data_IF_821262019028
#
_entry.id   IF_821262019028
#
_cell.length_a   1.000
_cell.length_b   1.000
_cell.length_c   1.000
_cell.angle_alpha   90.00
_cell.angle_beta   90.00
_cell.angle_gamma   90.00
#
_symmetry.space_group_name_H-M   'P 1'
#
loop_
_entity.id
_entity.type
_entity.pdbx_description
1 polymer ?
#
# COMPACT_ATOMS: atom_id res chain seq x y z
N UNK A 1 -54.09 -46.82 -68.81
CA UNK A 1 -53.07 -46.95 -67.36
C UNK A 1 -51.88 -46.22 -67.29
N UNK A 2 -51.62 -45.79 -65.89
CA UNK A 2 -50.37 -45.09 -65.80
C UNK A 2 -50.42 -43.22 -65.95
N UNK A 3 -50.78 -42.76 -65.18
CA UNK A 3 -50.38 -41.08 -64.73
C UNK A 3 -49.08 -41.27 -64.06
N UNK A 4 -48.75 -40.32 -64.18
CA UNK A 4 -47.52 -39.61 -62.65
C UNK A 4 -47.53 -38.14 -62.71
N UNK A 5 -47.62 -37.15 -61.95
CA UNK A 5 -47.63 -35.94 -62.02
C UNK A 5 -46.16 -35.40 -61.29
N UNK A 6 -46.12 -34.08 -62.28
CA UNK A 6 -44.98 -33.06 -61.76
C UNK A 6 -44.30 -33.28 -60.53
N UNK A 7 -43.44 -33.30 -59.57
CA UNK A 7 -42.74 -32.03 -59.15
C UNK A 7 -43.03 -31.41 -57.55
N UNK A 8 -42.48 -31.53 -56.28
CA UNK A 8 -42.59 -30.73 -55.50
C UNK A 8 -42.16 -30.97 -54.56
N UNK A 9 -41.00 -30.63 -53.87
CA UNK A 9 -40.17 -30.45 -52.85
C UNK A 9 -40.01 -31.47 -51.41
N UNK A 10 -38.92 -31.84 -50.75
CA UNK A 10 -39.23 -32.34 -49.35
C UNK A 10 -39.87 -31.32 -48.47
N UNK A 11 -40.07 -32.17 -47.31
CA UNK A 11 -40.63 -31.80 -46.38
C UNK A 11 -39.88 -32.17 -45.23
N UNK A 12 -38.84 -31.53 -44.77
CA UNK A 12 -37.73 -31.39 -43.61
C UNK A 12 -38.00 -29.95 -42.84
N UNK A 13 -38.85 -29.76 -42.06
CA UNK A 13 -38.89 -29.07 -41.24
C UNK A 13 -38.02 -29.15 -39.95
N UNK A 14 -36.93 -28.95 -40.06
CA UNK A 14 -35.98 -28.65 -39.03
C UNK A 14 -36.24 -27.05 -38.90
N UNK A 15 -37.24 -27.32 -37.63
CA UNK A 15 -36.91 -25.67 -36.78
C UNK A 15 -36.00 -25.38 -36.20
N UNK A 16 -34.30 -24.77 -36.54
CA UNK A 16 -33.74 -24.71 -36.04
C UNK A 16 -34.05 -22.83 -34.99
N UNK A 17 -34.41 -23.32 -33.93
CA UNK A 17 -33.95 -22.29 -32.93
C UNK A 17 -33.07 -22.02 -32.98
N UNK A 18 -32.69 -19.96 -33.07
CA UNK A 18 -31.75 -19.69 -32.83
C UNK A 18 -31.63 -19.73 -31.09
N UNK A 19 -30.86 -20.33 -30.91
CA UNK A 19 -29.94 -20.31 -29.22
C UNK A 19 -28.60 -19.12 -29.71
N UNK A 20 -29.66 -17.90 -29.26
CA UNK A 20 -29.04 -16.93 -29.00
C UNK A 20 -28.34 -17.28 -27.69
N UNK A 21 -27.04 -17.94 -27.39
CA UNK A 21 -26.53 -18.19 -26.10
C UNK A 21 -25.74 -16.21 -26.18
N UNK A 22 -26.87 -15.33 -25.60
CA UNK A 22 -25.66 -14.21 -24.54
C UNK A 22 -24.28 -14.83 -23.89
N UNK A 23 -23.40 -14.66 -24.20
CA UNK A 23 -22.44 -15.01 -23.70
C UNK A 23 -21.89 -13.59 -23.49
N UNK A 24 -22.40 -13.53 -22.23
CA UNK A 24 -22.25 -12.44 -21.23
C UNK A 24 -20.58 -12.52 -21.28
N UNK A 25 -19.51 -12.16 -21.82
CA UNK A 25 -18.56 -12.09 -21.34
C UNK A 25 -18.68 -11.35 -19.78
N UNK A 26 -19.07 -12.13 -18.70
CA UNK A 26 -19.02 -11.55 -17.41
C UNK A 26 -17.45 -11.53 -17.45
N UNK A 27 -16.89 -10.70 -17.32
CA UNK A 27 -15.60 -10.48 -16.77
C UNK A 27 -15.43 -10.66 -15.44
N UNK A 28 -14.81 -12.33 -15.98
CA UNK A 28 -14.30 -12.94 -14.76
C UNK A 28 -13.26 -11.86 -13.85
N UNK A 29 -13.60 -10.96 -13.32
CA UNK A 29 -12.67 -10.18 -12.22
C UNK A 29 -11.71 -11.47 -11.61
N UNK A 30 -10.95 -11.63 -12.05
CA UNK A 30 -9.96 -12.57 -11.41
C UNK A 30 -9.50 -11.39 -10.18
N UNK A 31 -9.79 -12.00 -8.83
CA UNK A 31 -9.74 -11.54 -8.07
C UNK A 31 -7.99 -12.12 -7.64
N UNK A 32 -7.40 -11.65 -8.65
CA UNK A 32 -5.97 -11.78 -7.92
C UNK A 32 -5.60 -11.87 -6.93
N UNK A 33 -4.70 -12.66 -5.84
CA UNK A 33 -4.74 -12.72 -4.73
C UNK A 33 -3.62 -11.10 -5.09
N UNK A 34 -4.59 -10.11 -3.77
CA UNK A 34 -3.64 -9.01 -4.01
C UNK A 34 -2.14 -9.12 -3.07
N UNK A 35 -0.94 -9.21 -3.25
CA UNK A 35 -0.06 -9.23 -2.45
C UNK A 35 -0.46 -8.22 -1.69
N UNK A 36 -0.52 -8.83 0.13
CA UNK A 36 -0.33 -7.82 1.14
C UNK A 36 1.12 -7.06 1.05
N UNK A 37 1.20 -5.71 1.03
CA UNK A 37 2.32 -5.06 1.29
C UNK A 37 2.54 -5.24 2.09
N UNK A 38 4.13 -5.13 2.15
CA UNK A 38 5.25 -5.45 2.79
C UNK A 38 6.09 -3.91 3.16
N UNK A 39 6.36 -3.66 4.90
CA UNK A 39 7.03 -2.52 5.39
C UNK A 39 8.32 -2.97 5.72
N UNK A 40 9.20 -2.36 4.62
CA UNK A 40 10.36 -2.24 5.40
C UNK A 40 11.27 -0.93 6.08
N UNK A 41 12.67 -1.35 6.70
CA UNK A 41 13.52 -0.56 6.57
C UNK A 41 14.70 -0.47 5.66
N UNK A 42 14.75 0.89 4.90
CA UNK A 42 15.95 0.42 3.71
C UNK A 42 17.36 1.54 4.62
N UNK A 43 18.68 1.40 4.66
CA UNK A 43 19.47 2.15 5.48
C UNK A 43 19.99 2.49 3.91
N UNK A 44 20.12 3.92 3.94
CA UNK A 44 20.20 4.94 2.15
C UNK A 44 21.77 5.11 2.66
N UNK A 45 22.80 5.75 1.50
CA UNK A 45 23.72 6.13 1.96
C UNK A 45 23.70 7.58 2.18
N UNK A 46 22.41 8.16 1.17
CA UNK A 46 22.12 9.78 1.57
C UNK A 46 20.84 9.88 2.79
N UNK A 47 20.32 9.29 3.32
CA UNK A 47 19.90 9.20 4.64
C UNK A 47 19.55 7.71 5.24
N UNK A 48 19.50 8.49 6.42
CA UNK A 48 19.83 7.52 7.79
C UNK A 48 18.88 6.32 7.13
N UNK A 49 17.54 6.61 7.11
CA UNK A 49 16.73 5.14 6.99
C UNK A 49 15.89 5.59 5.95
N UNK A 50 14.55 4.66 5.50
CA UNK A 50 13.70 4.91 4.92
C UNK A 50 12.76 3.93 4.88
N UNK A 51 11.55 4.44 5.34
CA UNK A 51 10.20 3.24 5.30
C UNK A 51 9.81 2.90 3.62
N UNK A 52 10.17 1.84 3.09
CA UNK A 52 9.83 1.68 2.15
C UNK A 52 8.12 0.23 1.88
N UNK A 53 7.95 0.55 1.21
CA UNK A 53 6.48 -0.28 1.03
C UNK A 53 6.35 -1.01 -0.37
N UNK A 54 6.02 -2.15 -0.25
CA UNK A 54 5.89 -2.74 -1.08
C UNK A 54 4.37 -3.40 -1.57
N UNK A 55 4.43 -3.38 -2.95
CA UNK A 55 2.51 -3.82 -3.49
C UNK A 55 1.85 -3.15 -2.66
N UNK A 56 1.49 -1.92 -3.04
CA UNK A 56 0.12 -0.97 -2.73
C UNK A 56 -0.26 -1.29 -3.54
N UNK A 57 -2.03 -1.35 -3.55
CA UNK A 57 -3.29 -1.57 -4.75
C UNK A 57 -3.97 -0.42 -4.54
N UNK A 58 -4.18 0.05 -3.10
CA UNK A 58 -5.45 1.07 -2.88
C UNK A 58 -4.74 2.29 -1.96
N UNK A 59 -3.58 2.82 -1.95
CA UNK A 59 -2.66 3.87 -0.82
C UNK A 59 -3.60 5.20 -0.89
N UNK A 60 -4.09 5.87 -0.06
CA UNK A 60 -4.76 7.18 -0.37
C UNK A 60 -4.27 8.06 0.71
N UNK A 61 -3.92 7.61 1.58
CA UNK A 61 -3.13 8.14 3.17
C UNK A 61 -2.26 7.43 3.89
N UNK A 62 -1.25 7.56 4.39
CA UNK A 62 -0.37 7.12 5.36
C UNK A 62 0.01 8.22 6.49
N UNK A 63 -0.05 7.41 8.00
CA UNK A 63 1.17 7.68 8.82
C UNK A 63 2.07 6.93 9.25
N UNK A 64 2.81 7.85 10.10
CA UNK A 64 4.14 6.88 10.87
C UNK A 64 4.21 7.99 11.95
N UNK A 65 4.02 7.27 13.25
CA UNK A 65 4.75 7.90 14.50
C UNK A 65 6.25 6.83 14.80
N UNK A 66 7.06 7.85 15.35
CA UNK A 66 8.39 7.07 15.78
C UNK A 66 8.45 7.59 17.17
N UNK A 67 9.01 6.82 17.79
CA UNK A 67 9.04 6.84 18.85
C UNK A 67 11.05 6.67 19.43
N UNK A 68 11.88 7.37 20.17
CA UNK A 68 12.96 6.57 20.21
C UNK A 68 13.70 8.10 21.70
N UNK A 69 14.57 7.04 22.21
CA UNK A 69 15.10 7.47 23.30
C UNK A 69 16.25 9.04 22.45
N UNK A 70 15.88 9.71 23.32
CA UNK A 70 16.64 10.70 22.95
C UNK A 70 18.08 11.51 23.32
N UNK A 71 18.61 9.99 24.07
CA UNK A 71 19.94 10.10 24.96
C UNK A 71 21.06 9.63 23.67
N UNK A 72 19.97 8.39 22.47
CA UNK A 72 20.64 7.84 21.67
C UNK A 72 20.16 8.25 20.31
N UNK A 73 19.47 8.89 19.79
CA UNK A 73 19.28 9.16 18.36
C UNK A 73 18.89 10.39 18.82
N UNK A 74 18.69 11.25 17.77
CA UNK A 74 18.63 12.62 17.42
C UNK A 74 17.65 12.81 15.92
N UNK A 75 16.31 12.77 15.88
CA UNK A 75 15.69 12.96 14.86
C UNK A 75 16.06 14.53 14.20
N UNK A 76 16.40 14.85 12.97
CA UNK A 76 16.63 15.83 12.42
C UNK A 76 15.93 16.38 11.38
N UNK A 77 15.38 15.11 10.20
CA UNK A 77 13.62 15.49 9.43
C UNK A 77 13.51 14.62 9.15
N UNK A 78 12.09 14.57 8.87
CA UNK A 78 11.03 13.85 8.40
C UNK A 78 11.10 14.13 6.35
N UNK A 79 10.84 13.29 5.56
CA UNK A 79 10.90 14.18 4.28
C UNK A 79 9.32 13.17 3.51
N UNK A 80 8.67 13.48 2.77
CA UNK A 80 8.09 12.87 1.98
C UNK A 80 8.50 11.73 1.07
N UNK A 81 8.44 10.87 1.12
CA UNK A 81 9.15 9.61 -0.18
C UNK A 81 8.05 9.56 -1.14
N UNK A 82 8.83 8.95 -2.26
CA UNK A 82 8.95 8.87 -3.88
C UNK A 82 7.56 8.45 -3.89
N UNK A 83 7.10 7.39 -3.12
CA UNK A 83 5.70 6.99 -3.24
C UNK A 83 4.44 8.29 -3.52
N UNK A 84 4.63 9.29 -2.97
CA UNK A 84 3.84 10.42 -3.01
C UNK A 84 4.27 11.73 -4.22
N UNK A 85 5.12 11.81 -3.95
CA UNK A 85 6.12 12.86 -4.65
C UNK A 85 6.08 12.46 -6.22
N UNK A 86 6.37 10.98 -6.46
CA UNK A 86 6.07 10.44 -7.96
C UNK A 86 4.21 10.06 -8.61
N UNK A 87 3.66 10.18 -7.54
CA UNK A 87 2.71 9.56 -7.93
C UNK A 87 1.04 10.24 -9.29
N UNK A 88 2.34 11.20 -9.60
CA UNK A 88 1.45 12.32 -10.50
C UNK A 88 -0.38 12.84 -10.05
N UNK A 89 -0.16 12.89 -8.57
CA UNK A 89 -2.02 13.04 -8.22
C UNK A 89 -1.52 14.03 -7.18
N UNK A 90 -1.96 14.98 -7.11
CA UNK A 90 -1.86 16.41 -5.73
C UNK A 90 -2.26 15.47 -4.54
N UNK A 91 -1.41 16.27 -3.47
CA UNK A 91 -0.79 15.66 -1.85
C UNK A 91 -0.33 16.06 -0.98
N UNK A 92 -0.78 16.04 0.26
CA UNK A 92 -0.66 17.22 0.90
C UNK A 92 0.35 16.45 2.48
N UNK A 93 1.37 16.74 2.83
CA UNK A 93 1.23 16.61 4.28
C UNK A 93 0.13 17.05 5.43
N UNK A 94 0.08 16.30 6.20
CA UNK A 94 -1.04 16.88 7.20
C UNK A 94 -0.31 16.81 8.26
N UNK A 95 0.77 15.94 8.86
CA UNK A 95 1.67 15.84 10.30
C UNK A 95 3.24 15.96 9.55
N UNK A 96 3.94 16.93 9.96
CA UNK A 96 5.68 16.61 9.72
C UNK A 96 6.23 17.48 10.98
N UNK A 97 6.33 16.39 12.16
CA UNK A 97 6.60 17.16 13.74
C UNK A 97 7.79 16.51 14.46
N UNK A 98 8.27 16.76 15.34
CA UNK A 98 9.63 16.52 15.55
C UNK A 98 9.76 17.30 17.18
N UNK A 99 9.62 16.36 18.60
CA UNK A 99 9.48 16.71 19.53
C UNK A 99 10.69 16.11 19.97
N UNK A 100 11.66 16.92 20.40
CA UNK A 100 12.85 16.17 20.50
C UNK A 100 13.12 15.66 21.57
N UNK A 101 12.32 16.74 22.88
CA UNK A 101 12.63 16.32 24.22
C UNK A 101 11.91 15.15 24.79
N UNK A 102 10.62 15.20 24.09
CA UNK A 102 9.95 13.69 24.31
C UNK A 102 10.90 12.43 23.51
N UNK A 103 11.28 12.88 22.80
CA UNK A 103 11.62 11.58 21.80
C UNK A 103 10.68 11.14 20.83
N UNK A 104 9.28 11.67 20.27
CA UNK A 104 8.75 11.70 19.50
C UNK A 104 9.06 12.23 17.67
N UNK A 105 8.67 11.77 17.07
CA UNK A 105 8.36 12.22 15.55
C UNK A 105 7.43 11.69 14.98
N UNK A 106 6.07 12.13 14.13
CA UNK A 106 5.24 11.84 13.72
C UNK A 106 5.12 12.52 11.78
N UNK A 107 4.43 11.78 11.47
CA UNK A 107 4.38 11.96 9.43
C UNK A 107 2.98 11.81 9.51
N UNK A 108 2.44 12.50 8.47
CA UNK A 108 1.14 12.25 7.60
C UNK A 108 0.96 12.83 6.21
N UNK A 109 0.59 11.82 5.60
CA UNK A 109 0.48 12.63 4.42
C UNK A 109 -0.77 12.03 3.66
N UNK A 110 -1.15 12.61 2.32
CA UNK A 110 -2.67 12.26 1.84
C UNK A 110 -2.93 12.69 0.63
N UNK A 111 -3.72 12.29 -0.35
CA UNK A 111 -3.99 12.27 -1.38
C UNK A 111 -5.00 13.48 -0.93
N UNK A 112 -5.03 14.40 -2.37
CA UNK A 112 -6.29 15.52 -1.98
C UNK A 112 -7.40 15.06 -2.90
N UNK A 113 -8.73 15.62 -3.14
CA UNK A 113 -9.85 15.18 -4.13
C UNK A 113 -9.96 13.84 -4.28
N UNK A 114 -10.52 13.58 -5.04
CA UNK A 114 -11.38 12.46 -5.40
C UNK A 114 -10.59 11.97 -6.86
N UNK A 115 -9.13 10.89 -6.45
CA UNK A 115 -8.15 10.84 -7.33
C UNK A 115 -7.86 9.76 -7.01
N UNK A 116 -7.14 8.98 -8.07
CA UNK A 116 -6.85 7.37 -7.95
C UNK A 116 -6.30 7.26 -6.90
N UNK A 117 -6.02 6.15 -5.82
CA UNK A 117 -5.22 6.07 -4.95
C UNK A 117 -3.75 5.51 -5.57
N UNK A 118 -3.24 5.34 -4.62
CA UNK A 118 -1.67 4.90 -5.26
C UNK A 118 -1.41 3.22 -5.29
N UNK A 119 -1.25 3.18 -6.40
CA UNK A 119 -0.62 1.28 -6.37
C UNK A 119 0.92 1.66 -6.80
N UNK A 120 1.56 0.60 -6.50
CA UNK A 120 2.77 0.23 -6.26
C UNK A 120 3.88 -0.08 -5.27
N UNK A 121 4.82 0.27 -5.43
CA UNK A 121 5.76 -0.15 -4.32
C UNK A 121 7.00 1.35 -4.62
N UNK A 122 7.56 1.95 -3.66
CA UNK A 122 8.15 3.09 -3.32
C UNK A 122 8.73 3.11 -1.62
N UNK A 123 9.10 4.34 -1.50
CA UNK A 123 9.62 4.82 0.16
C UNK A 123 8.71 5.54 0.41
N UNK A 124 7.74 5.45 1.49
CA UNK A 124 6.78 6.68 2.03
C UNK A 124 7.37 7.90 2.89
N UNK A 125 8.67 7.26 3.60
CA UNK A 125 9.06 8.76 4.40
C UNK A 125 11.00 8.06 4.52
N UNK A 126 11.34 9.64 4.20
CA UNK A 126 12.48 9.48 4.35
C UNK A 126 13.23 9.98 5.81
N UNK A 127 13.79 9.82 6.99
CA UNK A 127 14.12 9.75 7.68
C UNK A 127 15.75 10.21 8.34
N UNK A 128 15.91 11.66 8.38
CA UNK A 128 17.30 12.25 8.78
C UNK A 128 17.57 11.94 10.21
N UNK A 129 18.59 11.25 10.99
CA UNK A 129 18.73 11.17 12.25
C UNK A 129 20.12 10.69 12.42
N UNK A 130 20.81 11.66 13.77
CA UNK A 130 21.80 11.34 14.36
C UNK A 130 21.74 10.45 15.42
N UNK A 131 22.71 9.79 15.64
CA UNK A 131 23.77 8.76 16.56
C UNK A 131 23.94 10.16 17.69
N UNK A 132 23.81 10.42 19.13
CA UNK A 132 24.15 10.87 19.84
C UNK A 132 25.02 10.35 21.19
N UNK A 133 25.12 8.72 21.37
CA UNK A 133 25.97 8.57 21.91
C UNK A 133 26.64 7.44 20.74
N UNK A 134 27.58 6.35 21.56
CA UNK A 134 28.46 5.43 21.00
C UNK A 134 27.57 3.86 20.71
N UNK A 135 25.97 4.04 21.16
CA UNK A 135 25.44 3.10 20.68
C UNK A 135 24.55 3.44 19.95
N UNK A 136 24.56 2.09 19.17
CA UNK A 136 23.42 1.60 17.90
C UNK A 136 22.14 1.36 18.26
N UNK A 137 21.19 2.38 18.09
CA UNK A 137 19.89 1.82 18.15
C UNK A 137 19.40 0.25 17.93
N UNK A 138 18.67 -0.25 18.54
CA UNK A 138 17.84 -1.26 18.26
C UNK A 138 16.30 -0.95 17.51
N UNK A 139 16.22 -1.10 16.22
CA UNK A 139 15.11 -0.70 15.55
C UNK A 139 14.04 -1.73 15.57
N UNK A 140 12.68 -1.18 15.69
CA UNK A 140 11.49 -2.52 15.20
C UNK A 140 10.19 -1.70 14.66
N UNK A 141 10.33 -2.37 13.77
CA UNK A 141 8.59 -1.98 13.10
C UNK A 141 7.37 -2.65 14.09
N UNK A 142 6.30 -2.14 14.35
CA UNK A 142 5.30 -2.21 15.15
C UNK A 142 4.13 -2.00 14.42
N UNK A 143 3.07 -2.90 14.66
CA UNK A 143 1.82 -2.73 14.39
C UNK A 143 1.51 -1.57 15.10
N UNK A 144 0.16 -1.10 14.42
CA UNK A 144 -0.37 0.48 15.09
C UNK A 144 -1.16 -0.29 16.69
N UNK A 145 -2.00 -1.49 16.43
CA UNK A 145 -2.46 -2.13 16.96
C UNK A 145 -1.03 -2.50 18.76
N UNK A 146 -0.37 -2.49 18.29
CA UNK A 146 0.54 -3.24 19.59
C UNK A 146 1.81 -1.82 20.14
N UNK A 147 0.88 -0.42 19.55
CA UNK A 147 1.71 0.81 20.28
C UNK A 147 1.38 1.00 21.24
N UNK A 148 0.38 0.16 22.57
CA UNK A 148 0.18 0.54 23.52
C UNK A 148 1.57 -0.28 24.62
N UNK A 149 2.17 -1.50 24.01
CA UNK A 149 2.75 -1.92 24.63
C UNK A 149 4.50 -1.23 24.50
N UNK A 150 4.24 -0.26 24.32
CA UNK A 150 5.71 0.60 24.64
C UNK A 150 6.96 0.51 25.34
N UNK A 151 6.97 -0.66 26.30
CA UNK A 151 7.58 -0.64 27.66
C UNK A 151 9.33 -0.23 27.70
N UNK A 152 9.88 -0.98 26.21
CA UNK A 152 11.42 -1.64 26.24
C UNK A 152 12.31 -1.12 24.83
N UNK A 153 11.81 -0.02 24.28
CA UNK A 153 12.23 0.05 23.09
C UNK A 153 12.85 1.28 22.71
N UNK A 154 14.08 1.27 22.08
CA UNK A 154 15.39 2.36 21.74
C UNK A 154 14.75 3.07 20.98
N UNK A 155 14.54 2.31 19.91
CA UNK A 155 13.93 3.23 18.97
C UNK A 155 12.51 2.10 17.79
N UNK A 156 11.45 2.68 17.87
CA UNK A 156 10.41 2.37 17.23
C UNK A 156 9.65 3.30 16.01
N UNK A 157 8.79 2.38 14.96
CA UNK A 157 8.05 2.62 13.98
C UNK A 157 6.87 2.11 14.42
N UNK A 158 6.19 2.82 13.70
CA UNK A 158 4.51 2.58 14.27
C UNK A 158 3.70 3.10 12.72
N UNK A 159 3.90 2.11 11.40
CA UNK A 159 3.28 3.20 10.20
C UNK A 159 1.90 2.71 10.01
N UNK A 160 0.60 3.37 9.24
CA UNK A 160 -0.42 3.58 9.64
C UNK A 160 -0.94 3.62 7.42
N UNK A 161 -1.07 2.97 7.08
CA UNK A 161 -1.87 3.01 5.72
C UNK A 161 -3.14 2.86 5.56
N UNK A 162 -3.43 3.60 5.16
CA UNK A 162 -5.22 4.26 4.49
C UNK A 162 -5.79 4.18 3.26
N UNK A 163 -6.58 3.31 2.85
CA UNK A 163 -6.83 2.94 1.40
C UNK A 163 -8.34 3.96 1.18
N UNK A 164 -8.14 4.19 -0.14
CA UNK A 164 -9.47 4.89 -0.53
C UNK A 164 -10.84 4.81 -0.42
N UNK A 165 -11.34 3.25 -0.07
CA UNK A 165 -12.60 3.01 -0.12
C UNK A 165 -12.86 2.75 1.54
N UNK A 166 -12.20 3.15 2.18
CA UNK A 166 -11.75 3.27 3.68
C UNK A 166 -12.60 1.93 4.56
N UNK A 167 -11.96 1.23 4.43
CA UNK A 167 -11.61 -0.07 5.66
C UNK A 167 -10.15 -0.24 6.07
N UNK A 168 -10.01 0.33 7.69
CA UNK A 168 -8.53 0.44 8.08
C UNK A 168 -8.31 -0.74 7.65
N UNK A 169 -7.05 -1.07 6.66
CA UNK A 169 -6.04 -2.53 6.80
C UNK A 169 -4.98 -2.45 7.05
N UNK A 170 -5.35 -2.69 8.42
CA UNK A 170 -3.77 -2.80 9.27
C UNK A 170 -2.90 -4.19 8.61
N UNK A 171 -1.96 -3.46 7.85
CA UNK A 171 -0.89 -4.41 7.26
C UNK A 171 -0.06 -4.92 8.16
N UNK A 172 0.14 -5.80 8.75
CA UNK A 172 1.13 -6.46 9.77
C UNK A 172 2.19 -6.65 9.33
N UNK A 173 3.61 -5.99 9.53
CA UNK A 173 4.69 -5.65 9.27
C UNK A 173 5.30 -6.78 9.45
N UNK A 174 6.36 -7.52 8.18
CA UNK A 174 7.61 -8.72 8.31
C UNK A 174 8.10 -7.36 8.23
N UNK A 175 9.68 -7.58 9.38
CA UNK A 175 10.74 -6.56 9.21
C UNK A 175 11.55 -7.74 9.03
N UNK A 176 12.58 -7.48 7.39
CA UNK A 176 13.86 -8.17 7.01
C UNK A 176 14.80 -7.07 7.00
N UNK A 177 15.94 -7.24 8.05
CA UNK A 177 17.11 -6.29 8.33
C UNK A 177 18.17 -7.30 7.32
N UNK A 178 18.43 -6.85 6.23
CA UNK A 178 19.89 -7.14 5.88
C UNK A 178 21.26 -6.46 6.49
N UNK A 179 22.05 -7.01 6.96
CA UNK A 179 23.69 -6.69 8.05
C UNK A 179 24.41 -5.80 7.06
#
# INVERSE_FOLDING_TARGET
MKGNKRRGFFKIGFIILPIVIFMTFIPFHRSGQQSKPVISLLKSGKYNMEIFIENVTNLYAASVDLYYDPKILNIERLETGDLFLECGSPWMEFVNSIDADEGVARFAVSLMGDVQAIEGTGVLVKIHYRIVNNKKPGVKILDHRMAGSVDDHEFSIVPTLVSADIEYIPYASMVQIDD
#
